data_IF_284324984622
#
_entry.id   IF_284324984622
#
_cell.length_a   1.000
_cell.length_b   1.000
_cell.length_c   1.000
_cell.angle_alpha   90.00
_cell.angle_beta   90.00
_cell.angle_gamma   90.00
#
_symmetry.space_group_name_H-M   'P 1'
#
loop_
_entity.id
_entity.type
_entity.pdbx_description
1 polymer ?
#
# COMPACT_ATOMS: atom_id res chain seq x y z
N UNK A 1 1.14 9.95 9.50
CA UNK A 1 1.08 8.64 9.34
C UNK A 1 0.32 7.90 8.15
N UNK A 2 0.86 7.33 7.52
CA UNK A 2 0.77 6.64 6.23
C UNK A 2 1.00 5.59 6.54
N UNK A 3 0.02 4.71 6.18
CA UNK A 3 0.30 2.67 6.01
C UNK A 3 0.68 2.34 4.62
N UNK A 4 1.56 1.49 4.86
CA UNK A 4 1.73 0.60 3.62
C UNK A 4 0.75 -0.44 3.27
N UNK A 5 0.35 -0.72 2.11
CA UNK A 5 -0.20 -2.30 1.60
C UNK A 5 0.76 -3.00 1.92
N UNK A 6 0.25 -4.58 1.37
CA UNK A 6 0.19 -5.46 1.21
C UNK A 6 -0.48 -6.00 -0.13
N UNK A 7 0.11 -6.19 -1.30
CA UNK A 7 -0.91 -6.31 -2.81
C UNK A 7 -0.30 -8.01 -3.56
N UNK A 8 -1.17 -8.24 -4.04
CA UNK A 8 -0.93 -8.99 -5.12
C UNK A 8 -0.66 -8.49 -6.53
N UNK A 9 0.76 -8.62 -7.48
CA UNK A 9 1.03 -8.02 -8.75
C UNK A 9 -0.07 -9.37 -9.56
N UNK A 10 -0.69 -8.74 -10.36
CA UNK A 10 -1.80 -9.65 -10.89
C UNK A 10 -1.55 -9.27 -12.61
N UNK A 11 -0.60 -8.58 -12.81
CA UNK A 11 -0.15 -8.40 -14.18
C UNK A 11 0.22 -6.86 -14.43
N UNK A 12 0.12 -6.79 -15.98
CA UNK A 12 0.38 -5.49 -16.18
C UNK A 12 -0.69 -5.22 -17.67
N UNK A 13 -1.05 -3.90 -18.01
CA UNK A 13 -2.12 -3.52 -18.87
C UNK A 13 -1.13 -1.92 -19.37
N UNK A 14 -2.26 -1.56 -20.52
CA UNK A 14 -2.09 -0.33 -20.82
C UNK A 14 -3.10 0.34 -20.54
N UNK A 15 -2.70 1.81 -20.37
CA UNK A 15 -4.06 2.90 -19.89
C UNK A 15 -3.65 3.26 -20.80
N UNK A 16 -4.88 4.19 -21.75
CA UNK A 16 -4.81 5.36 -23.27
C UNK A 16 -5.20 6.34 -22.56
N UNK A 17 -4.17 7.58 -22.96
CA UNK A 17 -4.79 8.67 -22.32
C UNK A 17 -5.58 9.63 -23.54
N UNK A 18 -6.42 10.27 -22.86
CA UNK A 18 -7.24 11.23 -24.07
C UNK A 18 -6.32 11.88 -24.79
N UNK A 19 -5.38 12.43 -24.64
CA UNK A 19 -3.96 12.58 -25.25
C UNK A 19 -3.37 11.77 -26.44
N UNK A 20 -3.89 10.52 -26.33
CA UNK A 20 -3.93 9.55 -27.17
C UNK A 20 -2.36 8.40 -26.71
N UNK A 21 -1.57 8.76 -25.75
CA UNK A 21 -0.60 8.04 -25.12
C UNK A 21 -0.85 6.77 -24.92
N UNK A 22 0.22 5.75 -24.14
CA UNK A 22 0.16 4.43 -23.93
C UNK A 22 1.18 4.34 -22.59
N UNK A 23 0.37 3.87 -21.66
CA UNK A 23 1.30 4.11 -20.63
C UNK A 23 1.06 2.37 -20.14
N UNK A 24 2.54 1.90 -19.81
CA UNK A 24 2.38 0.64 -19.78
C UNK A 24 2.02 1.00 -17.83
N UNK A 25 1.27 0.40 -17.16
CA UNK A 25 0.89 -0.01 -16.07
C UNK A 25 0.75 -1.12 -15.40
N UNK A 26 0.67 -1.32 -13.69
CA UNK A 26 0.88 -2.63 -12.89
C UNK A 26 -0.25 -2.75 -12.31
N UNK A 27 -0.95 -3.46 -12.58
CA UNK A 27 -2.22 -3.97 -11.94
C UNK A 27 -1.68 -4.81 -10.32
N UNK A 28 -2.51 -4.37 -9.76
CA UNK A 28 -1.83 -4.70 -8.23
C UNK A 28 -3.44 -5.07 -7.26
N UNK A 29 -3.51 -6.18 -7.36
CA UNK A 29 -4.82 -6.54 -6.31
C UNK A 29 -4.84 -6.80 -4.82
N UNK A 30 -5.74 -5.78 -4.24
CA UNK A 30 -5.75 -5.81 -2.49
C UNK A 30 -7.02 -7.00 -2.23
N UNK A 31 -6.50 -8.02 -1.27
CA UNK A 31 -7.44 -8.72 -0.68
C UNK A 31 -7.05 -8.58 0.75
N UNK A 32 -8.61 -8.76 1.53
CA UNK A 32 -8.08 -9.02 2.46
C UNK A 32 -7.36 -8.43 3.34
N UNK A 33 -7.74 -7.25 3.21
CA UNK A 33 -6.79 -5.83 3.51
C UNK A 33 -7.33 -5.40 5.48
N UNK A 34 -6.75 -5.80 6.35
CA UNK A 34 -6.47 -5.75 7.95
C UNK A 34 -4.97 -4.97 8.88
N UNK A 35 -5.60 -4.08 9.32
CA UNK A 35 -4.40 -3.10 10.03
C UNK A 35 -4.38 -4.25 11.25
N UNK A 36 -2.48 -4.94 11.18
CA UNK A 36 -2.23 -5.17 12.78
C UNK A 36 -2.10 -4.27 13.66
N UNK A 37 -2.27 -4.16 14.97
CA UNK A 37 -1.28 -3.39 15.90
C UNK A 37 -0.17 -3.57 15.82
N UNK A 38 1.08 -2.20 15.62
CA UNK A 38 2.14 -2.42 15.87
C UNK A 38 2.25 -2.42 16.93
N UNK A 39 3.44 -3.47 17.45
CA UNK A 39 3.74 -3.54 18.36
C UNK A 39 4.68 -2.21 19.70
N UNK A 40 3.67 -2.46 20.91
CA UNK A 40 4.62 -0.65 21.39
C UNK A 40 5.82 -0.25 21.55
N UNK A 41 6.33 0.54 21.13
CA UNK A 41 7.84 0.69 21.29
C UNK A 41 7.57 1.73 22.68
N UNK A 42 7.74 0.63 23.99
CA UNK A 42 7.77 1.43 25.09
C UNK A 42 9.16 2.19 25.26
N UNK A 43 9.06 3.29 25.99
CA UNK A 43 9.78 4.00 26.65
C UNK A 43 9.22 4.16 27.80
N UNK A 44 9.99 3.28 28.94
CA UNK A 44 10.20 3.89 30.35
C UNK A 44 10.39 4.73 31.05
N UNK A 45 9.40 5.63 31.25
CA UNK A 45 10.25 7.11 32.25
C UNK A 45 8.98 7.40 33.13
N UNK A 46 9.34 7.20 34.26
CA UNK A 46 9.59 7.98 35.78
C UNK A 46 8.46 8.28 35.92
N UNK A 47 7.36 8.29 36.76
CA UNK A 47 6.50 9.72 37.34
C UNK A 47 6.41 9.16 38.68
N UNK A 48 7.30 9.85 39.70
CA UNK A 48 6.70 11.02 40.87
C UNK A 48 5.56 12.00 40.69
#
# INVERSE_FOLDING_TARGET
>A
MRSGLIVQKVGMTRLFTDAGQHVPVTVLKLDGCQVWPSAPKTRMATRR
#
